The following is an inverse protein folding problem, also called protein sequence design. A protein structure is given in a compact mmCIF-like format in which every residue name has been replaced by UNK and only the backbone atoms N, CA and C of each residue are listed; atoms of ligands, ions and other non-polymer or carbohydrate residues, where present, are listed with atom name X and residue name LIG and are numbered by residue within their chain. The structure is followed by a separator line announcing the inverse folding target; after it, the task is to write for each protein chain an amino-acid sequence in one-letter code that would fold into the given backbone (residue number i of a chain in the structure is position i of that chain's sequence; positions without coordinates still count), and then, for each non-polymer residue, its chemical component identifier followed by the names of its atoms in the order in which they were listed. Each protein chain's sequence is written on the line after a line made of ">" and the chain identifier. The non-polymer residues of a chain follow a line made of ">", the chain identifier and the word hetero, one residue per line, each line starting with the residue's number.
data_IF_044941210290
#
_entry.id   IF_044941210290
#
_cell.length_a   1.000
_cell.length_b   1.000
_cell.length_c   1.000
_cell.angle_alpha   90.00
_cell.angle_beta   90.00
_cell.angle_gamma   90.00
#
_symmetry.space_group_name_H-M   'P 1'
#
loop_
_entity.id
_entity.type
_entity.pdbx_description
1 polymer ?
#
# COMPACT_ATOMS: atom_id res chain seq x y z
N UNK A 1 44.86 25.30 -43.66
CA UNK A 1 43.15 24.55 -43.80
C UNK A 1 42.87 24.80 -42.26
N UNK A 2 41.94 24.66 -41.46
CA UNK A 2 41.86 25.00 -40.61
C UNK A 2 40.55 23.68 -40.07
N UNK A 3 41.00 22.23 -40.09
CA UNK A 3 39.88 21.68 -39.81
C UNK A 3 39.44 21.38 -38.49
N UNK A 4 37.89 21.36 -38.26
CA UNK A 4 37.22 21.69 -37.29
C UNK A 4 36.51 20.14 -37.37
N UNK A 5 37.39 19.44 -35.84
CA UNK A 5 36.80 18.18 -35.52
C UNK A 5 35.37 18.61 -34.35
N UNK A 6 34.37 17.85 -35.15
CA UNK A 6 32.61 18.11 -34.58
C UNK A 6 32.86 16.82 -33.51
N UNK A 7 32.50 17.61 -32.50
CA UNK A 7 32.09 16.72 -30.68
C UNK A 7 31.03 15.63 -31.36
N UNK A 8 31.45 14.56 -30.45
CA UNK A 8 29.97 13.72 -30.69
C UNK A 8 30.11 13.24 -28.94
N UNK A 9 29.49 13.95 -27.48
CA UNK A 9 29.25 13.65 -26.51
C UNK A 9 28.24 12.99 -26.44
N UNK A 10 27.86 11.35 -26.15
CA UNK A 10 27.55 10.11 -25.89
C UNK A 10 26.53 10.56 -23.95
N UNK A 11 25.76 11.86 -24.55
CA UNK A 11 24.98 12.16 -23.11
C UNK A 11 24.16 10.09 -22.92
N UNK A 12 24.76 9.61 -21.62
CA UNK A 12 24.06 8.65 -20.82
C UNK A 12 23.22 9.49 -20.24
N UNK A 13 21.79 9.80 -20.59
CA UNK A 13 20.94 9.81 -19.55
C UNK A 13 20.62 8.68 -18.91
N UNK A 14 21.46 8.50 -17.38
CA UNK A 14 20.84 7.77 -16.28
C UNK A 14 19.46 7.88 -16.27
N UNK A 15 18.17 8.18 -17.02
CA UNK A 15 16.81 8.63 -16.41
C UNK A 15 16.67 7.78 -15.01
N UNK A 16 16.84 8.25 -14.13
CA UNK A 16 16.14 7.73 -12.61
C UNK A 16 14.89 7.59 -12.18
N UNK A 17 14.23 6.40 -12.67
CA UNK A 17 12.89 6.51 -12.77
C UNK A 17 12.35 7.17 -11.04
N UNK A 18 11.64 8.50 -12.02
CA UNK A 18 11.10 9.20 -10.30
C UNK A 18 10.18 7.99 -10.07
N UNK A 19 10.01 7.77 -8.80
CA UNK A 19 8.77 6.80 -8.54
C UNK A 19 7.66 8.26 -7.85
N UNK A 20 6.63 7.24 -8.53
CA UNK A 20 5.41 7.81 -8.73
C UNK A 20 4.90 7.44 -7.56
N UNK A 21 5.00 9.04 -6.61
CA UNK A 21 4.56 8.70 -5.46
C UNK A 21 2.92 9.50 -4.98
N UNK A 22 2.23 8.62 -4.66
CA UNK A 22 0.69 9.65 -4.29
C UNK A 22 0.53 9.01 -2.74
N UNK A 23 -0.22 10.17 -2.19
CA UNK A 23 -0.88 10.29 -1.21
C UNK A 23 -2.15 10.01 -0.72
N UNK A 24 -3.06 9.44 -0.23
CA UNK A 24 -4.17 9.22 -0.03
C UNK A 24 -4.71 9.73 1.51
N UNK A 25 -5.23 10.82 1.38
CA UNK A 25 -6.21 11.18 2.44
C UNK A 25 -7.09 11.13 3.22
N UNK A 26 -6.91 11.10 4.74
CA UNK A 26 -8.35 10.08 5.25
C UNK A 26 -8.99 11.09 6.09
N UNK A 27 -10.26 10.81 6.98
CA UNK A 27 -10.57 11.45 7.87
C UNK A 27 -10.40 11.64 8.91
N UNK A 28 -9.67 12.11 9.83
CA UNK A 28 -9.16 12.10 10.86
C UNK A 28 -10.42 12.36 11.69
N UNK A 29 -10.83 11.28 13.09
CA UNK A 29 -11.71 11.24 13.99
C UNK A 29 -13.05 10.33 13.53
N UNK A 30 -13.26 9.77 12.91
CA UNK A 30 -14.04 8.80 12.48
C UNK A 30 -13.79 7.38 12.99
N UNK A 31 -13.24 6.75 13.95
CA UNK A 31 -13.30 5.69 14.60
C UNK A 31 -14.50 5.67 15.51
N UNK A 32 -15.06 4.73 15.95
CA UNK A 32 -16.05 4.47 16.61
C UNK A 32 -15.44 4.43 18.13
N UNK A 33 -14.41 4.42 18.59
CA UNK A 33 -14.01 4.59 19.50
C UNK A 33 -12.73 5.91 19.20
N UNK A 34 -12.75 6.99 19.52
CA UNK A 34 -11.87 8.18 19.40
C UNK A 34 -11.00 8.26 20.42
N UNK A 35 -10.73 6.76 21.85
CA UNK A 35 -9.54 6.79 22.14
C UNK A 35 -8.57 6.30 21.77
N UNK A 36 -8.40 5.41 20.45
CA UNK A 36 -7.97 4.33 19.65
C UNK A 36 -7.04 5.25 18.71
N UNK A 37 -6.38 6.80 19.09
CA UNK A 37 -5.49 6.93 17.82
C UNK A 37 -4.74 6.37 17.26
N UNK A 38 -3.85 5.39 17.87
CA UNK A 38 -2.76 4.59 17.44
C UNK A 38 -3.67 3.96 15.89
N UNK A 39 -4.98 3.97 15.87
CA UNK A 39 -5.28 3.04 15.06
C UNK A 39 -6.19 4.13 13.88
N UNK A 40 -6.63 5.47 14.28
CA UNK A 40 -6.59 6.49 13.27
C UNK A 40 -6.19 6.58 12.06
N UNK A 41 -6.29 6.39 11.03
CA UNK A 41 -5.40 6.46 9.84
C UNK A 41 -5.76 8.44 9.28
N UNK A 42 -4.67 8.87 9.05
CA UNK A 42 -4.60 9.99 8.41
C UNK A 42 -4.33 9.95 6.87
N UNK A 43 -3.65 9.47 6.59
CA UNK A 43 -3.13 9.15 4.98
C UNK A 43 -2.33 8.04 5.16
N UNK A 44 -2.22 7.38 3.87
CA UNK A 44 -1.56 6.43 3.07
C UNK A 44 -0.64 7.06 1.63
N UNK A 45 0.53 6.65 1.75
CA UNK A 45 1.37 7.50 0.97
C UNK A 45 2.10 6.22 -0.09
N UNK A 46 1.43 5.69 -1.15
CA UNK A 46 1.73 4.35 -1.85
C UNK A 46 2.95 4.99 -3.22
N UNK A 47 3.98 4.32 -2.86
CA UNK A 47 4.95 4.30 -4.12
C UNK A 47 5.61 2.91 -4.86
N UNK A 48 6.51 3.00 -4.98
CA UNK A 48 7.31 1.65 -5.73
C UNK A 48 8.49 1.86 -6.15
N UNK A 49 9.61 0.45 -6.66
CA UNK A 49 10.61 0.59 -7.11
C UNK A 49 10.00 -0.35 -8.33
N UNK A 50 11.44 -0.59 -8.81
CA UNK A 50 11.74 -1.79 -9.75
C UNK A 50 11.19 -3.43 -9.13
N UNK A 51 11.00 -3.04 -8.01
CA UNK A 51 10.81 -4.92 -7.65
C UNK A 51 9.68 -5.03 -6.57
N UNK A 52 9.42 -3.56 -5.69
CA UNK A 52 8.43 -3.61 -4.87
C UNK A 52 7.29 -2.25 -4.63
N UNK A 53 6.43 -2.18 -3.65
CA UNK A 53 5.48 -1.56 -3.68
C UNK A 53 6.06 -0.68 -2.11
N UNK A 54 5.88 -0.23 -1.59
CA UNK A 54 5.43 0.66 -0.53
C UNK A 54 4.56 1.34 -0.09
N UNK A 55 3.73 0.92 0.98
CA UNK A 55 2.43 1.59 1.90
C UNK A 55 3.31 2.13 2.77
N UNK A 56 3.06 3.25 2.83
CA UNK A 56 3.58 4.19 4.42
C UNK A 56 2.32 4.84 4.59
N UNK A 57 2.15 4.34 5.15
CA UNK A 57 0.79 4.44 6.41
C UNK A 57 1.03 5.23 7.83
N UNK A 58 0.52 6.48 7.39
CA UNK A 58 0.53 7.79 8.88
C UNK A 58 -0.59 7.50 9.59
N UNK A 59 -0.88 7.64 10.65
CA UNK A 59 -1.93 7.74 12.10
C UNK A 59 -1.64 8.64 13.22
N UNK A 60 -2.78 9.18 13.23
CA UNK A 60 -2.85 10.28 14.25
C UNK A 60 -2.34 10.41 15.98
N UNK A 61 -1.90 8.49 16.19
CA UNK A 61 -1.30 8.36 17.23
C UNK A 61 -0.44 7.24 17.33
N UNK A 62 0.78 7.16 17.92
CA UNK A 62 1.94 6.29 18.34
C UNK A 62 1.24 4.83 17.61
N UNK A 63 1.85 4.33 16.73
CA UNK A 63 1.33 3.00 16.24
C UNK A 63 2.17 1.49 17.59
N UNK A 64 3.52 2.27 18.18
CA UNK A 64 3.80 1.41 18.64
C UNK A 64 3.68 1.56 20.94
N UNK A 65 2.56 2.68 20.77
CA UNK A 65 1.87 3.23 22.28
C UNK A 65 0.59 3.56 21.81
N UNK A 66 -0.51 2.54 22.19
CA UNK A 66 -0.63 1.41 22.99
C UNK A 66 0.00 0.05 21.79
N UNK A 67 0.54 -1.05 22.68
CA UNK A 67 1.88 -2.17 22.31
C UNK A 67 0.66 -2.95 21.48
N UNK A 68 0.18 -2.41 20.71
CA UNK A 68 -0.83 -3.65 19.73
C UNK A 68 -1.48 -2.55 18.74
N UNK A 69 -1.37 -3.46 17.91
CA UNK A 69 -2.44 -2.66 16.41
C UNK A 69 -2.09 -4.10 15.30
N UNK A 70 -3.01 -3.82 14.05
CA UNK A 70 -3.17 -4.41 12.90
C UNK A 70 -2.79 -3.49 11.69
N UNK A 71 -2.42 -3.16 11.00
CA UNK A 71 -2.29 -2.56 9.46
C UNK A 71 -2.43 -3.19 8.60
N UNK A 72 -3.73 -3.27 7.66
CA UNK A 72 -3.94 -4.30 6.66
C UNK A 72 -4.22 -3.84 5.08
N UNK A 73 -3.33 -4.07 3.90
CA UNK A 73 -4.16 -3.85 2.77
C UNK A 73 -4.38 -5.13 2.07
N UNK A 74 -5.91 -5.13 1.69
CA UNK A 74 -6.42 -5.72 0.69
C UNK A 74 -6.25 -5.21 -0.47
N UNK A 75 -5.74 -6.14 -1.62
CA UNK A 75 -5.40 -5.33 -2.91
C UNK A 75 -6.16 -6.35 -3.98
N UNK A 76 -6.78 -5.64 -5.30
CA UNK A 76 -7.45 -6.25 -6.14
C UNK A 76 -6.44 -5.87 -7.17
N UNK A 77 -5.77 -7.07 -7.69
CA UNK A 77 -5.05 -7.19 -9.19
C UNK A 77 -5.67 -7.60 -10.20
N UNK A 78 -4.70 -7.00 -11.47
CA UNK A 78 -5.51 -6.98 -12.85
C UNK A 78 -5.37 -8.75 -13.34
N UNK A 79 -7.16 -9.21 -12.93
CA UNK A 79 -7.22 -10.31 -13.65
C UNK A 79 -6.69 -11.69 -12.30
N UNK A 80 -6.94 -11.10 -11.18
CA UNK A 80 -6.94 -12.17 -10.53
C UNK A 80 -8.56 -13.02 -9.53
N UNK A 81 -7.95 -13.25 -8.23
CA UNK A 81 -9.26 -14.03 -8.09
C UNK A 81 -10.69 -13.66 -7.12
N UNK A 82 -10.29 -12.20 -7.51
CA UNK A 82 -11.65 -11.46 -6.16
C UNK A 82 -12.11 -12.33 -5.65
N UNK A 83 -11.62 -12.87 -4.01
CA UNK A 83 -12.03 -13.17 -3.02
C UNK A 83 -12.64 -12.44 -2.11
N UNK A 84 -13.71 -12.48 -1.74
CA UNK A 84 -14.66 -12.26 -0.93
C UNK A 84 -13.57 -12.37 0.67
N UNK A 85 -13.10 -12.80 1.10
CA UNK A 85 -12.23 -13.13 2.51
C UNK A 85 -11.11 -12.36 2.71
N UNK A 86 -10.09 -12.46 3.48
CA UNK A 86 -8.56 -11.94 3.82
C UNK A 86 -8.09 -12.99 4.71
N UNK A 87 -6.06 -12.60 4.44
CA UNK A 87 -5.76 -13.78 5.19
C UNK A 87 -5.78 -14.12 6.51
N UNK A 88 -6.44 -13.05 7.05
CA UNK A 88 -6.45 -13.45 8.86
C UNK A 88 -7.92 -13.64 9.29
N UNK A 89 -8.75 -13.91 8.26
CA UNK A 89 -10.00 -14.40 8.88
C UNK A 89 -11.03 -13.07 9.48
N UNK A 90 -10.69 -11.98 9.52
CA UNK A 90 -10.81 -10.76 9.88
C UNK A 90 -12.47 -10.90 9.46
N UNK A 91 -13.36 -10.23 10.52
CA UNK A 91 -14.89 -9.96 9.71
C UNK A 91 -14.65 -8.57 8.94
N UNK A 92 -14.73 -8.63 7.86
CA UNK A 92 -14.48 -7.31 7.08
C UNK A 92 -15.54 -7.64 5.58
N UNK A 93 -16.28 -6.71 5.51
CA UNK A 93 -17.24 -6.65 4.08
C UNK A 93 -16.50 -5.70 3.23
N UNK A 94 -15.35 -6.30 1.85
CA UNK A 94 -15.11 -5.17 1.15
C UNK A 94 -15.93 -5.01 -0.19
N UNK A 95 -17.16 -4.63 0.59
CA UNK A 95 -18.15 -3.64 -0.05
C UNK A 95 -18.88 -4.26 -1.82
N UNK A 96 -18.75 -5.54 -2.29
CA UNK A 96 -18.55 -6.11 -3.24
C UNK A 96 -17.23 -5.88 -3.96
N UNK A 97 -16.45 -5.80 -3.56
CA UNK A 97 -15.00 -5.61 -4.91
C UNK A 97 -14.42 -7.01 -3.56
N UNK A 98 -13.87 -7.64 -4.24
CA UNK A 98 -12.74 -8.41 -3.85
C UNK A 98 -11.27 -8.22 -4.08
N UNK A 99 -10.83 -9.16 -3.40
CA UNK A 99 -8.83 -9.05 -2.82
C UNK A 99 -8.41 -10.62 -3.75
N UNK A 100 -7.38 -9.99 -4.25
CA UNK A 100 -6.43 -11.09 -4.71
C UNK A 100 -5.17 -11.23 -3.64
N UNK A 101 -4.49 -10.01 -2.75
CA UNK A 101 -3.27 -10.23 -1.43
C UNK A 101 -3.97 -9.51 -0.73
N UNK A 102 -3.65 -10.61 0.17
CA UNK A 102 -3.52 -10.05 1.72
C UNK A 102 -2.29 -9.50 2.33
N UNK A 103 -1.86 -8.10 2.54
CA UNK A 103 -0.78 -7.47 3.13
C UNK A 103 -1.10 -7.35 4.41
N UNK A 104 -0.61 -8.20 5.24
CA UNK A 104 -0.97 -8.22 7.04
C UNK A 104 -0.30 -8.01 7.79
N UNK A 105 0.08 -6.56 8.68
CA UNK A 105 1.28 -6.03 9.60
C UNK A 105 0.64 -6.03 11.14
N UNK A 106 1.88 -5.77 11.24
CA UNK A 106 0.95 -5.82 13.36
C UNK A 106 2.51 -4.82 13.73
N UNK A 107 2.37 -4.53 14.82
CA UNK A 107 3.07 -3.66 15.74
C UNK A 107 2.57 -4.04 17.07
N UNK A 108 3.33 -5.07 17.68
CA UNK A 108 3.45 -5.41 18.49
C UNK A 108 4.24 -6.76 19.46
N UNK A 109 5.14 -5.01 20.31
CA UNK A 109 6.73 -4.50 20.77
C UNK A 109 6.05 -5.21 22.23
N UNK A 110 5.59 -5.87 22.50
CA UNK A 110 5.75 -7.15 23.60
C UNK A 110 5.48 -8.32 23.42
N UNK A 111 6.36 -9.13 21.71
CA UNK A 111 6.69 -10.15 21.99
C UNK A 111 6.91 -10.81 20.63
N UNK A 112 6.51 -9.91 19.88
CA UNK A 112 6.49 -10.24 17.70
C UNK A 112 7.19 -8.75 17.48
N UNK A 113 7.57 -7.78 18.33
CA UNK A 113 8.01 -6.57 17.33
C UNK A 113 7.13 -5.97 16.36
N UNK A 114 8.03 -5.61 15.10
CA UNK A 114 7.23 -5.40 13.88
C UNK A 114 6.86 -6.50 12.99
N UNK A 115 6.29 -6.63 12.27
CA UNK A 115 5.96 -7.74 10.97
C UNK A 115 5.17 -7.53 10.24
N UNK A 116 5.02 -8.47 9.29
CA UNK A 116 4.26 -8.55 8.55
C UNK A 116 4.19 -10.26 7.78
N UNK A 117 2.88 -10.40 7.11
CA UNK A 117 2.43 -11.67 6.31
C UNK A 117 1.98 -10.99 5.13
N UNK A 118 2.41 -11.47 3.76
CA UNK A 118 2.37 -11.84 2.48
C UNK A 118 1.24 -12.66 1.89
N UNK A 119 -0.21 -12.78 1.85
CA UNK A 119 -0.68 -13.93 1.51
C UNK A 119 -1.69 -13.86 0.63
N UNK A 120 -1.38 -15.14 -0.80
CA UNK A 120 -2.15 -14.84 -1.95
C UNK A 120 -3.76 -15.79 -1.85
N UNK A 121 -4.42 -14.68 -2.29
CA UNK A 121 -5.99 -15.44 -1.60
C UNK A 121 -6.24 -16.72 -2.72
N UNK A 122 -7.38 -17.47 -3.17
CA UNK A 122 -7.74 -18.58 -3.85
C UNK A 122 -9.08 -18.54 -4.21
N UNK A 123 -9.99 -16.98 -4.19
CA UNK A 123 -11.05 -17.42 -4.62
C UNK A 123 -11.96 -17.93 -4.24
N UNK A 124 -12.04 -18.67 -3.03
CA UNK A 124 -13.11 -19.08 -2.12
C UNK A 124 -13.27 -19.00 -1.06
N UNK A 125 -12.63 -17.95 -0.72
CA UNK A 125 -12.04 -17.38 0.96
C UNK A 125 -10.86 -18.17 1.71
N UNK A 126 -10.24 -19.00 1.01
CA UNK A 126 -8.52 -19.39 1.40
C UNK A 126 -7.85 -18.51 0.79
N UNK A 127 -6.73 -18.85 1.61
CA UNK A 127 -5.45 -18.15 1.14
C UNK A 127 -3.86 -19.16 1.48
N UNK A 128 -2.97 -18.44 0.70
CA UNK A 128 -1.63 -19.47 0.60
C UNK A 128 -0.93 -18.54 1.25
N UNK A 129 0.28 -18.57 2.58
CA UNK A 129 0.85 -17.89 3.16
C UNK A 129 1.94 -17.70 1.62
N UNK A 130 2.65 -16.50 1.45
CA UNK A 130 3.33 -16.55 0.37
C UNK A 130 5.04 -15.98 1.16
N UNK A 131 4.79 -14.78 2.25
CA UNK A 131 5.63 -14.62 2.89
C UNK A 131 5.48 -14.04 4.21
N UNK A 132 6.33 -14.13 5.01
CA UNK A 132 6.25 -13.58 6.64
C UNK A 132 7.47 -13.25 7.21
N UNK A 133 7.39 -12.23 8.16
CA UNK A 133 9.16 -11.74 8.47
C UNK A 133 9.35 -13.04 9.45
N UNK A 134 8.88 -13.33 10.01
CA UNK A 134 9.05 -14.64 11.06
C UNK A 134 9.52 -16.13 10.20
N UNK A 135 9.27 -15.75 9.08
CA UNK A 135 10.08 -16.60 7.84
C UNK A 135 11.37 -16.40 7.31
N UNK A 136 11.31 -16.19 5.97
CA UNK A 136 12.67 -15.62 5.43
C UNK A 136 12.11 -14.31 5.17
N UNK A 137 11.05 -13.63 5.39
CA UNK A 137 10.97 -12.33 5.25
C UNK A 137 11.38 -11.53 4.22
N UNK A 138 11.72 -11.79 2.97
CA UNK A 138 12.36 -11.15 1.96
C UNK A 138 11.63 -10.33 0.98
N UNK A 139 10.08 -10.66 0.96
CA UNK A 139 9.19 -10.13 0.12
C UNK A 139 7.94 -8.73 1.05
N UNK A 140 8.46 -9.08 2.29
CA UNK A 140 7.32 -8.01 3.48
C UNK A 140 8.41 -7.82 4.35
N UNK A 141 8.44 -6.10 4.76
CA UNK A 141 8.59 -5.73 6.11
C UNK A 141 7.74 -4.64 6.81
N UNK A 142 7.50 -4.46 8.33
CA UNK A 142 6.61 -3.31 8.75
C UNK A 142 7.77 -2.88 9.94
N UNK A 143 7.95 -1.45 10.29
CA UNK A 143 9.41 -0.75 10.38
C UNK A 143 9.27 0.63 11.87
N UNK A 144 8.14 1.13 12.09
CA UNK A 144 8.23 2.13 12.48
C UNK A 144 7.09 3.10 13.79
N UNK A 145 7.22 3.57 14.84
CA UNK A 145 6.20 4.46 15.75
C UNK A 145 5.27 4.99 15.64
N UNK A 146 5.25 5.45 14.63
CA UNK A 146 4.05 6.66 14.11
C UNK A 146 3.80 6.77 12.52
N UNK A 147 4.50 5.50 11.95
CA UNK A 147 4.26 5.37 10.18
C UNK A 147 4.43 4.06 10.21
N UNK A 148 3.63 3.44 9.74
CA UNK A 148 3.75 1.54 9.30
C UNK A 148 4.56 1.50 7.88
N UNK A 149 6.02 1.49 7.96
CA UNK A 149 5.97 1.25 6.43
C UNK A 149 5.84 -0.28 5.84
N UNK A 150 5.35 -0.35 4.94
CA UNK A 150 5.04 -1.86 4.35
C UNK A 150 5.92 -1.84 3.18
N UNK A 151 6.88 -2.50 2.98
CA UNK A 151 7.52 -3.18 1.70
C UNK A 151 6.18 -4.61 1.70
N UNK A 152 6.22 -4.31 -0.10
CA UNK A 152 6.25 -5.93 -0.72
C UNK A 152 6.23 -5.97 -1.53
N UNK A 153 6.72 -7.51 -1.86
CA UNK A 153 7.15 -7.26 -3.69
C UNK A 153 6.18 -7.58 -4.56
N UNK A 154 6.36 -6.58 -5.82
CA UNK A 154 5.78 -6.96 -6.79
C UNK A 154 5.45 -8.08 -7.79
N UNK A 155 6.56 -8.98 -7.72
CA UNK A 155 6.69 -10.04 -8.24
C UNK A 155 5.47 -10.97 -8.49
N UNK A 156 5.48 -11.61 -6.78
CA UNK A 156 4.62 -12.53 -6.28
C UNK A 156 3.09 -12.45 -6.79
N UNK A 157 2.81 -10.52 -6.89
CA UNK A 157 1.42 -10.26 -7.64
C UNK A 157 1.57 -10.10 -8.58
N UNK A 158 2.48 -10.26 -9.33
CA UNK A 158 2.18 -10.39 -10.61
C UNK A 158 2.42 -8.58 -11.56
N UNK A 159 2.99 -7.48 -10.82
CA UNK A 159 2.34 -6.07 -10.99
C UNK A 159 3.21 -5.92 -11.43
N UNK A 160 3.47 -5.52 -12.61
CA UNK A 160 3.83 -4.70 -13.92
C UNK A 160 3.85 -3.43 -13.87
N UNK A 161 4.61 -2.42 -14.91
CA UNK A 161 5.01 -1.28 -15.07
C UNK A 161 3.97 -1.12 -16.42
N UNK A 162 2.92 -0.33 -15.98
CA UNK A 162 1.50 0.51 -16.59
C UNK A 162 0.39 -0.04 -16.10
N UNK A 163 0.33 -1.01 -15.20
CA UNK A 163 -0.71 -1.49 -14.65
C UNK A 163 -1.00 -0.83 -13.35
N UNK A 164 -2.63 -0.57 -13.37
CA UNK A 164 -2.98 -0.30 -12.29
C UNK A 164 -4.20 -1.54 -11.16
N UNK A 165 -3.82 -1.33 -9.97
CA UNK A 165 -4.26 -2.34 -8.92
C UNK A 165 -5.16 -1.38 -8.53
N UNK A 166 -6.21 -1.91 -7.62
CA UNK A 166 -6.95 -1.47 -6.47
C UNK A 166 -6.91 -1.57 -4.93
N UNK A 167 -6.93 -0.71 -4.66
CA UNK A 167 -6.81 -1.23 -2.83
C UNK A 167 -7.39 -0.64 -1.72
N UNK A 168 -7.47 -1.06 -0.60
CA UNK A 168 -7.80 -0.61 0.34
C UNK A 168 -7.20 -1.19 1.98
N UNK A 169 -6.85 0.12 2.18
CA UNK A 169 -5.67 0.20 3.62
C UNK A 169 -6.92 0.17 5.29
N UNK A 170 -6.90 -0.87 5.86
CA UNK A 170 -7.46 -0.78 7.30
C UNK A 170 -6.75 -0.82 7.96
N UNK A 171 -7.20 -0.21 9.64
CA UNK A 171 -6.54 -0.47 10.97
C UNK A 171 -7.46 -1.22 11.43
N UNK A 172 -6.92 -2.31 12.31
CA UNK A 172 -7.44 -3.38 13.17
C UNK A 172 -6.59 -3.37 14.43
N UNK A 173 -7.87 -4.25 15.29
CA UNK A 173 -7.21 -4.64 16.84
C UNK A 173 -6.43 -5.82 16.97
N UNK A 174 -5.87 -5.71 18.41
CA UNK A 174 -4.80 -7.18 18.27
C UNK A 174 -5.38 -8.75 18.36
N UNK A 175 -6.47 -8.73 18.73
CA UNK A 175 -7.20 -9.61 18.61
C UNK A 175 -7.77 -10.68 17.05
N UNK A 176 -7.45 -11.70 17.24
CA UNK A 176 -7.84 -12.67 16.15
C UNK A 176 -9.15 -12.24 15.31
N UNK A 177 -10.00 -11.82 16.06
CA UNK A 177 -11.80 -11.84 15.06
C UNK A 177 -12.06 -10.17 15.78
N UNK A 178 -11.06 -9.36 15.11
CA UNK A 178 -11.41 -7.92 15.23
C UNK A 178 -11.55 -7.87 14.10
N UNK A 179 -12.91 -6.81 13.68
CA UNK A 179 -12.94 -6.40 12.55
C UNK A 179 -12.06 -4.93 12.01
N UNK A 180 -12.27 -4.34 10.94
CA UNK A 180 -11.45 -2.86 10.26
C UNK A 180 -12.20 -2.27 11.05
N UNK A 181 -11.38 -1.32 12.00
CA UNK A 181 -11.86 -0.48 12.73
C UNK A 181 -11.83 1.01 12.15
N UNK A 182 -10.61 1.36 11.16
CA UNK A 182 -11.02 2.43 10.54
C UNK A 182 -10.32 1.62 8.62
N UNK A 183 -11.09 2.30 7.88
CA UNK A 183 -10.63 2.20 6.44
C UNK A 183 -10.31 3.28 5.78
N UNK A 184 -9.13 3.59 5.04
CA UNK A 184 -8.49 4.78 4.30
C UNK A 184 -9.58 5.03 2.99
N UNK A 185 -10.48 3.83 2.26
CA UNK A 185 -11.89 4.48 1.33
C UNK A 185 -12.96 4.88 2.24
N UNK A 186 -12.93 5.06 3.08
CA UNK A 186 -13.74 5.88 4.14
C UNK A 186 -13.69 7.34 4.57
N UNK A 187 -14.90 8.23 4.74
CA UNK A 187 -14.55 9.40 6.06
C UNK A 187 -15.56 9.08 7.09
N UNK A 188 -16.00 8.27 7.40
CA UNK A 188 -17.33 7.45 8.61
C UNK A 188 -16.66 6.40 8.93
N UNK A 189 -17.10 6.06 10.54
CA UNK A 189 -16.95 4.32 11.16
C UNK A 189 -17.05 3.35 9.74
N UNK A 190 -16.16 2.64 9.52
CA UNK A 190 -15.83 1.30 9.13
C UNK A 190 -16.82 0.49 9.82
N UNK A 191 -17.03 0.33 10.53
CA UNK A 191 -17.73 -0.31 12.17
C UNK A 191 -18.33 0.50 13.30
N UNK A 192 -18.78 -0.20 14.11
CA UNK A 192 -20.08 0.62 15.10
C UNK A 192 -19.47 0.04 16.24
N UNK A 193 -19.13 -0.89 16.46
CA UNK A 193 -18.15 -1.67 17.34
C UNK A 193 -16.85 -3.27 17.06
N UNK A 194 -16.11 -3.19 18.01
CA UNK A 194 -15.69 -4.90 17.50
C UNK A 194 -16.07 -6.17 17.12
N UNK A 195 -17.79 -6.11 17.61
CA UNK A 195 -18.58 -7.07 17.39
C UNK A 195 -19.44 -7.20 15.77
N UNK A 196 -19.30 -6.22 15.29
CA UNK A 196 -19.75 -5.87 14.14
C UNK A 196 -18.62 -6.14 13.19
N UNK A 197 -19.22 -6.61 11.76
CA UNK A 197 -17.90 -6.50 10.82
C UNK A 197 -17.86 -5.10 10.08
N UNK A 198 -16.80 -4.69 9.80
CA UNK A 198 -16.34 -3.83 9.42
C UNK A 198 -16.88 -3.85 7.65
N UNK A 199 -17.53 -2.55 6.75
CA UNK A 199 -17.91 -2.36 5.48
C UNK A 199 -16.65 -1.33 4.97
N UNK A 200 -16.05 -2.02 3.64
CA UNK A 200 -15.30 -0.92 3.04
C UNK A 200 -15.86 -0.03 2.48
N UNK A 201 -14.66 1.17 2.13
CA UNK A 201 -15.58 1.97 0.55
C UNK A 201 -15.11 1.34 -0.73
N UNK A 202 -15.02 2.39 -1.32
CA UNK A 202 -14.70 1.69 -2.35
C UNK A 202 -13.16 1.83 -2.97
N UNK A 203 -12.43 0.81 -3.37
CA UNK A 203 -11.17 1.31 -3.72
C UNK A 203 -10.38 1.64 -4.01
N UNK A 204 -9.41 2.04 -3.51
CA UNK A 204 -8.33 3.42 -4.38
C UNK A 204 -7.48 2.97 -5.34
N UNK A 205 -7.53 3.44 -6.41
CA UNK A 205 -6.63 3.04 -7.46
C UNK A 205 -4.98 3.37 -7.50
N UNK A 206 -4.20 2.38 -7.37
CA UNK A 206 -3.08 3.62 -8.21
C UNK A 206 -2.46 2.84 -9.13
N UNK A 207 -1.75 3.54 -10.20
CA UNK A 207 -0.94 2.90 -11.12
C UNK A 207 0.50 3.10 -11.14
N UNK A 208 1.36 2.28 -11.85
CA UNK A 208 2.65 1.88 -11.83
C UNK A 208 2.97 2.94 -13.22
N UNK A 209 3.76 3.78 -13.19
CA UNK A 209 4.02 4.21 -14.40
C UNK A 209 4.99 3.47 -15.34
N UNK A 210 4.57 3.58 -16.78
CA UNK A 210 6.19 2.97 -17.46
C UNK A 210 7.09 4.05 -17.08
N UNK A 211 8.41 3.56 -17.02
CA UNK A 211 9.11 4.41 -17.23
C UNK A 211 9.62 5.61 -18.24
N UNK A 212 8.95 4.74 -19.27
CA UNK A 212 8.77 6.00 -20.36
C UNK A 212 7.75 7.27 -20.63
N UNK A 213 6.86 6.80 -19.81
CA UNK A 213 5.88 7.86 -19.28
C UNK A 213 5.81 9.28 -18.77
N UNK A 214 7.11 8.89 -17.34
CA UNK A 214 7.79 10.21 -17.22
C UNK A 214 9.23 11.35 -17.74
N UNK A 215 9.34 10.08 -18.86
CA UNK A 215 10.25 10.94 -19.67
C UNK A 215 9.55 11.62 -20.44
N UNK A 216 9.22 11.47 -21.11
CA UNK A 216 7.68 12.03 -22.43
C UNK A 216 7.32 13.03 -21.20
N UNK A 217 7.03 13.27 -20.37
CA UNK A 217 6.63 14.57 -19.47
C UNK A 217 7.58 15.45 -19.32
N UNK A 218 8.30 14.96 -18.96
CA UNK A 218 9.72 15.80 -18.57
C UNK A 218 10.09 16.51 -19.88
N UNK A 219 10.29 15.51 -21.18
CA UNK A 219 10.84 15.86 -22.60
C UNK A 219 9.81 17.48 -23.10
N UNK A 220 8.20 17.20 -22.53
CA UNK A 220 6.60 17.70 -23.00
C UNK A 220 7.48 19.17 -22.69
N UNK A 221 7.56 18.92 -21.20
CA UNK A 221 7.71 20.41 -20.32
C UNK A 221 9.06 20.98 -20.93
N UNK A 222 10.67 20.82 -21.27
CA UNK A 222 11.09 21.45 -22.31
C UNK A 222 10.93 21.53 -22.97
N UNK A 223 10.34 21.25 -23.97
CA UNK A 223 10.08 21.39 -25.51
C UNK A 223 9.12 22.68 -25.34
N UNK A 224 7.94 22.69 -24.77
CA UNK A 224 7.18 23.81 -24.42
C UNK A 224 8.21 25.16 -23.89
N UNK A 225 8.87 24.95 -22.60
CA UNK A 225 9.86 26.03 -22.39
C UNK A 225 10.80 26.55 -23.42
N UNK A 226 11.10 25.87 -24.17
CA UNK A 226 12.38 26.34 -25.23
C UNK A 226 10.82 27.10 -26.36
N UNK A 227 9.75 26.64 -26.68
CA UNK A 227 8.91 27.07 -27.89
C UNK A 227 8.54 28.39 -27.04
N UNK A 228 8.72 29.20 -25.65
CA UNK A 228 8.52 30.28 -24.75
C UNK A 228 9.29 31.26 -24.76
N UNK A 229 10.73 31.07 -25.74
CA UNK A 229 11.70 31.67 -25.75
C UNK A 229 12.36 31.91 -27.36
#
# INVERSE_FOLDING_TARGET
>A
MKTSAVSMAALLALTGVASAQVTYNDAAMDLFDNGFAHLDILSVTVSHDATDLYFTITTRGDVSNPNWGKFCVGIDGPGGVNDAGNGWGRPINWNGQGIDFWVGTWADNNGGGFGGELRGMDGSGGNVLIDATYTTGTLINGTSTVTQNIRVSRAPMGLLDGMTFYFDVLSSGGGGGDPGVDHLSRNDPATPDWSVPSVAGAFLPYTIPTPGALALLGLGGLLVARRRR
#
